data_IF_099165445111
#
_entry.id   IF_099165445111
#
_cell.length_a   1.000
_cell.length_b   1.000
_cell.length_c   1.000
_cell.angle_alpha   90.00
_cell.angle_beta   90.00
_cell.angle_gamma   90.00
#
_symmetry.space_group_name_H-M   'P 1'
#
loop_
_entity.id
_entity.type
_entity.pdbx_description
1 polymer ?
#
# COMPACT_ATOMS: atom_id res chain seq x y z
N UNK A 1 -85.95 -42.51 1.61
CA UNK A 1 -85.71 -43.11 -0.14
C UNK A 1 -84.83 -43.10 -0.71
N UNK A 2 -84.15 -43.82 -1.84
CA UNK A 2 -83.10 -43.80 -2.69
C UNK A 2 -82.47 -43.09 -3.06
N UNK A 3 -81.31 -42.50 -3.37
CA UNK A 3 -79.97 -42.96 -3.97
C UNK A 3 -80.71 -42.50 -5.78
N UNK A 4 -79.74 -42.01 -6.27
CA UNK A 4 -79.00 -42.06 -7.67
C UNK A 4 -79.16 -40.57 -8.38
N UNK A 5 -78.03 -40.25 -9.55
CA UNK A 5 -77.49 -39.74 -10.72
C UNK A 5 -76.92 -38.53 -10.34
N UNK A 6 -76.03 -37.93 -10.44
CA UNK A 6 -75.12 -38.51 -11.47
C UNK A 6 -73.71 -38.03 -10.83
N UNK A 7 -72.33 -39.10 -11.18
CA UNK A 7 -71.13 -39.47 -12.63
C UNK A 7 -70.64 -37.63 -12.75
N UNK A 8 -69.91 -38.01 -12.41
CA UNK A 8 -68.09 -37.40 -12.77
C UNK A 8 -68.43 -35.80 -13.50
N UNK A 9 -67.39 -35.32 -12.61
CA UNK A 9 -66.39 -34.17 -12.89
C UNK A 9 -65.19 -33.67 -12.11
N UNK A 10 -64.09 -34.17 -12.85
CA UNK A 10 -63.02 -34.42 -11.88
C UNK A 10 -62.27 -34.07 -10.98
N UNK A 11 -61.89 -35.48 -10.27
CA UNK A 11 -61.10 -34.97 -8.72
C UNK A 11 -60.37 -36.31 -8.76
N UNK A 12 -58.78 -36.51 -8.84
CA UNK A 12 -58.14 -37.44 -8.20
C UNK A 12 -57.33 -38.22 -9.18
N UNK A 13 -56.49 -37.59 -10.16
CA UNK A 13 -55.18 -37.99 -9.92
C UNK A 13 -53.84 -37.20 -10.53
N UNK A 14 -53.41 -36.12 -9.53
CA UNK A 14 -52.61 -35.74 -9.89
C UNK A 14 -51.64 -37.01 -9.15
N UNK A 15 -50.63 -37.48 -10.19
CA UNK A 15 -49.48 -38.21 -10.28
C UNK A 15 -48.09 -37.54 -9.41
N UNK A 16 -48.01 -37.39 -7.94
CA UNK A 16 -47.17 -36.58 -7.56
C UNK A 16 -46.28 -37.65 -7.82
N UNK A 17 -45.33 -37.63 -8.16
CA UNK A 17 -43.73 -37.97 -8.07
C UNK A 17 -43.29 -38.04 -6.45
N UNK A 18 -42.94 -38.94 -5.91
CA UNK A 18 -42.93 -39.61 -4.79
C UNK A 18 -41.54 -38.73 -4.41
N UNK A 19 -41.26 -37.64 -3.45
CA UNK A 19 -40.36 -36.61 -2.90
C UNK A 19 -39.26 -37.99 -2.59
N UNK A 20 -38.28 -38.61 -2.72
CA UNK A 20 -37.47 -39.36 -1.88
C UNK A 20 -37.04 -38.88 -0.84
N UNK A 21 -37.63 -39.70 -0.13
CA UNK A 21 -36.80 -39.17 1.95
C UNK A 21 -35.43 -39.15 1.62
N UNK A 22 -35.01 -38.57 1.88
CA UNK A 22 -33.38 -38.70 2.39
C UNK A 22 -33.02 -39.51 3.57
N UNK A 23 -32.31 -40.27 3.06
CA UNK A 23 -32.15 -40.75 5.32
C UNK A 23 -31.83 -40.05 6.18
N UNK A 24 -31.67 -40.32 7.15
CA UNK A 24 -30.68 -39.53 8.13
C UNK A 24 -29.54 -39.68 8.59
N UNK A 25 -29.20 -40.71 8.14
CA UNK A 25 -27.54 -40.57 7.71
C UNK A 25 -27.22 -39.80 6.53
N UNK A 26 -27.46 -39.69 5.48
CA UNK A 26 -27.14 -38.72 4.21
C UNK A 26 -27.51 -37.96 5.16
N UNK A 27 -28.22 -37.35 5.46
CA UNK A 27 -28.39 -35.69 6.19
C UNK A 27 -27.04 -35.59 7.33
N UNK A 28 -26.94 -36.43 7.78
CA UNK A 28 -25.71 -36.29 8.92
C UNK A 28 -24.13 -36.16 8.09
N UNK A 29 -23.95 -37.04 7.09
CA UNK A 29 -22.95 -36.84 6.47
C UNK A 29 -22.70 -35.77 5.41
N UNK A 30 -23.89 -35.34 5.17
CA UNK A 30 -23.67 -34.00 4.56
C UNK A 30 -23.43 -32.84 5.38
N UNK A 31 -24.05 -32.82 6.42
CA UNK A 31 -24.12 -32.00 7.78
C UNK A 31 -23.16 -32.08 7.60
N UNK A 32 -21.81 -33.26 7.92
CA UNK A 32 -20.50 -33.45 8.20
C UNK A 32 -19.13 -32.70 7.19
N UNK A 33 -20.26 -33.19 6.24
CA UNK A 33 -19.50 -32.72 4.95
C UNK A 33 -18.94 -31.10 4.64
N UNK A 34 -20.41 -30.54 5.40
CA UNK A 34 -20.40 -29.13 5.04
C UNK A 34 -19.77 -28.34 6.01
N UNK A 35 -20.17 -28.94 7.42
CA UNK A 35 -18.94 -28.16 8.99
C UNK A 35 -17.25 -28.64 8.37
N UNK A 36 -17.19 -29.57 7.72
CA UNK A 36 -15.67 -30.02 8.03
C UNK A 36 -15.03 -29.01 6.28
N UNK A 37 -16.04 -28.42 5.26
CA UNK A 37 -15.47 -27.67 4.64
C UNK A 37 -15.69 -26.24 4.75
N UNK A 38 -16.96 -25.55 5.28
CA UNK A 38 -17.21 -24.80 5.12
C UNK A 38 -16.67 -23.73 6.48
N UNK A 39 -16.86 -24.43 7.33
CA UNK A 39 -16.10 -23.70 8.98
C UNK A 39 -14.55 -23.77 8.44
N UNK A 40 -13.62 -24.63 8.01
CA UNK A 40 -11.92 -24.22 7.96
C UNK A 40 -11.77 -22.82 6.75
N UNK A 41 -12.83 -22.85 5.62
CA UNK A 41 -12.68 -21.75 4.51
C UNK A 41 -13.45 -20.54 5.45
N UNK A 42 -13.92 -20.33 5.72
CA UNK A 42 -14.81 -18.93 6.79
C UNK A 42 -13.59 -18.69 7.68
N UNK A 43 -12.84 -19.44 8.15
CA UNK A 43 -12.11 -19.62 9.83
C UNK A 43 -11.33 -18.84 8.46
N UNK A 44 -10.63 -19.44 7.72
CA UNK A 44 -9.48 -18.75 6.92
C UNK A 44 -9.31 -17.56 6.13
N UNK A 45 -10.88 -16.86 6.13
CA UNK A 45 -11.21 -15.77 5.31
C UNK A 45 -10.89 -14.74 6.52
N UNK A 46 -11.85 -15.08 7.70
CA UNK A 46 -11.49 -14.13 8.91
C UNK A 46 -10.08 -14.20 9.44
N UNK A 47 -9.21 -14.58 9.29
CA UNK A 47 -7.77 -14.88 9.75
C UNK A 47 -7.26 -14.01 8.93
N UNK A 48 -7.51 -14.00 7.83
CA UNK A 48 -6.68 -13.21 6.82
C UNK A 48 -7.32 -11.49 6.66
N UNK A 49 -8.77 -11.21 6.96
CA UNK A 49 -9.25 -9.97 7.52
C UNK A 49 -8.62 -9.51 8.30
N UNK A 50 -8.63 -10.30 9.40
CA UNK A 50 -7.86 -9.69 10.75
C UNK A 50 -6.21 -9.37 10.66
N UNK A 51 -5.38 -10.20 9.54
CA UNK A 51 -4.58 -10.19 9.81
C UNK A 51 -3.88 -9.21 8.78
N UNK A 52 -4.52 -8.79 7.47
CA UNK A 52 -4.19 -8.56 6.30
C UNK A 52 -3.00 -7.33 6.70
N UNK A 53 -3.41 -6.19 7.51
CA UNK A 53 -2.36 -4.90 7.49
C UNK A 53 -1.33 -5.85 8.61
N UNK A 54 -0.96 -5.98 8.60
CA UNK A 54 0.29 -7.35 9.53
C UNK A 54 1.17 -8.00 8.15
N UNK A 55 0.35 -8.60 7.54
CA UNK A 55 1.14 -9.51 6.07
C UNK A 55 1.25 -7.96 5.23
N UNK A 56 0.95 -7.01 5.13
CA UNK A 56 1.06 -5.72 3.85
C UNK A 56 2.16 -4.71 4.86
N UNK A 57 1.90 -4.43 6.30
CA UNK A 57 3.17 -3.82 6.75
C UNK A 57 4.00 -4.41 7.26
N UNK A 58 5.32 -4.68 7.33
CA UNK A 58 5.96 -5.39 8.30
C UNK A 58 6.66 -3.90 8.83
N UNK A 59 6.57 -4.14 10.15
CA UNK A 59 7.00 -2.90 10.81
C UNK A 59 8.53 -3.42 11.42
N UNK A 60 9.61 -2.93 11.46
CA UNK A 60 10.49 -2.83 12.12
C UNK A 60 10.80 -2.12 13.02
N UNK A 61 10.10 -2.09 14.17
CA UNK A 61 10.29 -1.35 15.49
C UNK A 61 12.05 -1.20 16.05
N UNK A 62 12.27 0.12 16.30
CA UNK A 62 14.12 0.29 17.02
C UNK A 62 13.79 1.34 17.78
N UNK A 63 15.04 1.53 18.51
CA UNK A 63 15.34 2.53 18.90
C UNK A 63 16.39 3.19 18.99
N UNK A 64 17.04 4.08 19.88
CA UNK A 64 17.85 4.85 19.08
C UNK A 64 18.67 5.13 18.03
N UNK A 65 17.23 6.18 17.14
CA UNK A 65 17.85 5.71 15.49
C UNK A 65 18.10 7.47 15.34
N UNK A 66 18.33 8.11 16.53
CA UNK A 66 18.88 9.26 16.56
C UNK A 66 20.31 9.53 15.56
N UNK A 67 20.62 11.00 14.88
CA UNK A 67 21.80 11.41 14.43
C UNK A 67 22.96 11.16 15.19
N UNK A 68 22.64 11.24 16.72
CA UNK A 68 23.79 11.52 17.81
C UNK A 68 23.71 10.17 18.24
N UNK A 69 23.18 9.47 18.47
CA UNK A 69 23.03 7.83 18.84
C UNK A 69 23.60 6.83 17.56
N UNK A 70 23.84 7.02 16.68
CA UNK A 70 23.84 6.10 15.60
C UNK A 70 25.56 7.34 15.35
N UNK A 71 25.68 7.90 15.47
CA UNK A 71 27.52 8.65 15.35
C UNK A 71 27.58 8.96 13.73
N UNK A 72 26.41 9.66 13.14
CA UNK A 72 26.55 9.80 11.83
C UNK A 72 26.73 11.17 12.04
N UNK A 73 27.49 11.69 10.77
CA UNK A 73 27.87 13.41 10.75
C UNK A 73 26.85 14.10 10.82
N UNK A 74 27.06 15.19 11.54
CA UNK A 74 25.49 16.21 11.83
C UNK A 74 25.78 17.32 10.55
N UNK A 75 26.59 17.83 9.86
CA UNK A 75 26.65 17.85 8.73
C UNK A 75 25.97 17.47 7.69
N UNK A 76 25.61 16.31 7.45
CA UNK A 76 25.18 15.69 6.50
C UNK A 76 24.12 14.81 6.94
N UNK A 77 23.51 14.25 8.36
CA UNK A 77 22.09 14.49 8.71
C UNK A 77 21.55 15.31 9.83
N UNK A 78 20.41 15.10 9.92
CA UNK A 78 19.86 16.00 10.45
C UNK A 78 18.35 15.19 10.69
N UNK A 79 18.27 14.98 12.26
CA UNK A 79 17.10 14.52 12.59
C UNK A 79 15.78 15.07 12.34
N UNK A 80 14.71 14.69 11.79
CA UNK A 80 13.16 15.00 11.45
C UNK A 80 12.34 14.47 12.30
N UNK A 81 11.49 15.27 13.49
CA UNK A 81 10.29 15.00 13.71
C UNK A 81 8.95 15.37 12.84
N UNK A 82 8.26 14.99 13.00
CA UNK A 82 7.24 15.52 12.74
C UNK A 82 5.70 14.84 13.24
N UNK A 83 5.17 15.99 14.21
CA UNK A 83 3.65 15.63 15.00
C UNK A 83 2.91 16.11 14.49
N UNK A 84 2.09 14.65 14.12
CA UNK A 84 0.33 14.25 13.44
C UNK A 84 -0.84 14.96 14.15
N UNK A 85 -1.73 15.21 13.15
CA UNK A 85 -2.79 15.37 13.94
C UNK A 85 -3.61 14.97 15.19
N UNK A 86 -3.06 13.54 15.07
CA UNK A 86 -3.48 12.62 16.06
C UNK A 86 -2.64 12.02 16.91
N UNK A 87 -1.95 12.87 17.13
CA UNK A 87 -0.37 12.97 18.48
C UNK A 87 0.05 12.01 18.31
N UNK A 88 0.57 11.24 17.60
CA UNK A 88 1.71 10.28 17.16
C UNK A 88 3.07 11.11 16.49
N UNK A 89 4.10 10.51 16.52
CA UNK A 89 4.94 11.17 15.82
C UNK A 89 5.80 10.41 15.04
N UNK A 90 6.29 11.02 14.09
CA UNK A 90 6.83 10.39 12.50
C UNK A 90 8.50 10.88 12.88
N UNK A 91 9.66 9.76 12.66
CA UNK A 91 10.76 10.24 12.49
C UNK A 91 11.61 9.83 11.57
N UNK A 92 12.21 10.56 11.14
CA UNK A 92 12.99 9.97 9.95
C UNK A 92 14.73 11.17 9.73
N UNK A 93 15.15 11.09 8.76
CA UNK A 93 16.27 12.08 8.70
C UNK A 93 16.10 12.80 6.96
N UNK A 94 16.87 13.81 7.04
CA UNK A 94 17.02 14.63 6.11
C UNK A 94 18.63 14.50 5.91
N UNK A 95 19.10 14.46 4.95
CA UNK A 95 20.54 13.53 4.26
C UNK A 95 20.91 14.79 3.38
N UNK A 96 22.12 15.25 3.61
CA UNK A 96 22.55 16.54 2.71
C UNK A 96 23.30 15.74 1.84
N UNK A 97 22.83 16.33 0.22
CA UNK A 97 23.86 15.31 -1.01
C UNK A 97 24.93 15.93 -0.96
N UNK A 98 26.20 15.06 -1.46
CA UNK A 98 27.34 15.12 -1.77
C UNK A 98 27.49 16.61 -2.91
N UNK A 99 28.84 16.74 -2.98
CA UNK A 99 28.80 18.14 -3.83
C UNK A 99 29.83 17.41 -5.07
N UNK A 100 29.21 18.17 -6.17
CA UNK A 100 30.03 17.58 -7.44
C UNK A 100 30.99 18.71 -7.85
N UNK A 101 30.89 20.06 -7.48
CA UNK A 101 32.22 20.95 -7.63
C UNK A 101 32.80 21.76 -6.34
N UNK A 102 32.03 21.49 -5.25
CA UNK A 102 32.95 22.15 -3.96
C UNK A 102 32.58 22.97 -3.21
N UNK A 103 31.87 24.23 -3.89
CA UNK A 103 31.23 25.59 -3.31
C UNK A 103 30.21 25.32 -3.10
N UNK A 104 29.69 25.78 -1.66
CA UNK A 104 28.42 25.66 -0.92
C UNK A 104 26.99 26.60 -2.04
N UNK A 105 26.07 25.27 -2.08
CA UNK A 105 25.08 25.77 -3.48
C UNK A 105 24.61 26.86 -2.99
N UNK A 106 24.07 27.98 -3.77
CA UNK A 106 22.56 28.51 -2.79
C UNK A 106 21.83 27.55 -3.01
N UNK A 107 20.94 27.71 -2.10
CA UNK A 107 19.69 27.22 -1.46
C UNK A 107 18.67 27.01 -2.83
N UNK A 108 18.79 27.97 -3.95
CA UNK A 108 17.97 27.59 -5.14
C UNK A 108 18.56 26.42 -5.95
N UNK A 109 19.64 26.15 -5.59
CA UNK A 109 20.73 24.40 -6.97
C UNK A 109 20.35 23.25 -5.88
N UNK A 110 19.69 23.97 -4.89
CA UNK A 110 19.51 21.95 -3.73
C UNK A 110 18.39 21.42 -4.55
N UNK A 111 18.48 20.07 -4.60
CA UNK A 111 17.48 19.59 -5.30
C UNK A 111 17.06 18.14 -4.12
N UNK A 112 15.52 18.18 -3.79
CA UNK A 112 15.50 16.96 -2.32
C UNK A 112 14.69 16.14 -3.67
N UNK A 113 15.15 14.40 -2.55
CA UNK A 113 14.15 13.80 -3.14
C UNK A 113 13.29 13.19 -1.79
N UNK A 114 11.97 13.19 -1.87
CA UNK A 114 11.23 12.55 -0.66
C UNK A 114 11.22 11.17 -0.90
N UNK A 115 11.95 10.29 -0.51
CA UNK A 115 11.95 8.72 -0.09
C UNK A 115 11.12 8.13 0.40
N UNK A 116 9.85 7.33 0.06
CA UNK A 116 8.86 6.71 0.13
C UNK A 116 9.28 5.35 0.18
N UNK A 117 9.68 4.56 1.21
CA UNK A 117 10.12 3.37 1.16
C UNK A 117 9.26 2.20 1.16
N UNK A 118 9.19 1.11 0.89
CA UNK A 118 8.63 -0.18 0.83
C UNK A 118 8.07 -0.59 1.82
N UNK A 119 7.52 -1.96 1.68
CA UNK A 119 6.81 -2.54 3.02
C UNK A 119 7.18 -2.88 4.27
N UNK A 120 8.39 -2.61 4.48
CA UNK A 120 9.68 -3.35 5.56
C UNK A 120 10.65 -2.49 5.51
N UNK A 121 11.57 -2.87 6.41
CA UNK A 121 12.86 -2.18 6.98
C UNK A 121 12.41 -0.61 7.57
N UNK A 122 12.99 -0.21 8.27
CA UNK A 122 13.29 1.14 8.97
C UNK A 122 14.59 2.10 8.13
N UNK A 123 14.51 3.01 8.62
CA UNK A 123 15.28 3.95 7.60
C UNK A 123 16.89 4.02 8.14
N UNK A 124 17.51 2.88 8.93
CA UNK A 124 19.13 2.63 9.05
C UNK A 124 19.03 1.78 8.52
N UNK A 125 18.27 1.22 8.26
CA UNK A 125 18.40 -0.27 6.89
C UNK A 125 18.57 -0.04 5.78
N UNK A 126 18.00 1.48 5.95
CA UNK A 126 18.21 1.73 4.03
C UNK A 126 19.15 2.79 3.85
N UNK A 127 20.10 3.04 4.67
CA UNK A 127 21.30 3.64 4.65
C UNK A 127 22.04 3.41 3.32
N UNK A 128 22.39 2.77 3.04
CA UNK A 128 22.96 2.31 1.58
C UNK A 128 21.97 3.37 0.66
N UNK A 129 20.83 2.85 0.38
CA UNK A 129 20.01 3.80 -0.99
C UNK A 129 19.96 5.05 -0.64
N UNK A 130 20.22 5.49 0.89
CA UNK A 130 20.18 6.88 0.86
C UNK A 130 21.33 7.96 0.71
N UNK A 131 22.51 6.73 0.76
CA UNK A 131 23.82 7.48 0.28
C UNK A 131 24.15 7.86 -0.55
N UNK A 132 23.57 6.33 -1.81
CA UNK A 132 23.74 6.36 -2.95
C UNK A 132 22.77 7.50 -3.78
N UNK A 133 21.60 8.12 -3.19
CA UNK A 133 21.04 8.61 -3.78
C UNK A 133 21.81 10.58 -3.41
N UNK A 134 21.78 10.07 -1.72
CA UNK A 134 22.84 11.87 -1.64
C UNK A 134 24.62 11.77 -2.76
N UNK A 135 25.22 10.65 -2.83
CA UNK A 135 26.18 10.82 -3.67
C UNK A 135 25.99 11.31 -4.80
N UNK A 136 25.03 11.20 -5.66
CA UNK A 136 24.25 11.78 -6.72
C UNK A 136 24.16 13.33 -6.84
N UNK A 137 24.17 13.91 -5.32
CA UNK A 137 24.24 15.42 -5.43
C UNK A 137 22.52 15.60 -4.81
N UNK A 138 22.13 14.70 -4.33
CA UNK A 138 20.32 15.30 -3.87
C UNK A 138 20.54 15.00 -2.48
N UNK A 139 19.99 15.94 -1.93
CA UNK A 139 18.98 16.00 -0.33
C UNK A 139 18.29 15.04 -0.10
N UNK A 140 18.38 13.98 1.07
CA UNK A 140 16.80 12.64 0.56
C UNK A 140 16.55 13.23 1.86
N UNK A 141 15.37 13.60 2.21
CA UNK A 141 14.45 13.08 3.55
C UNK A 141 13.03 12.44 3.38
N UNK A 142 13.63 11.07 4.12
CA UNK A 142 13.04 9.69 4.84
C UNK A 142 12.73 9.79 5.73
N UNK A 143 11.06 9.50 6.17
CA UNK A 143 10.87 9.20 7.58
C UNK A 143 10.60 8.00 7.44
N UNK A 144 10.08 7.58 8.91
CA UNK A 144 9.61 5.77 8.79
C UNK A 144 8.32 6.12 8.68
N UNK A 145 7.54 4.94 8.36
CA UNK A 145 6.24 4.89 8.61
C UNK A 145 5.81 4.37 10.11
N UNK A 146 4.32 4.91 10.19
CA UNK A 146 4.01 4.63 12.37
C UNK A 146 4.51 3.53 12.27
N UNK A 147 4.87 3.00 12.98
CA UNK A 147 5.77 1.52 13.93
C UNK A 147 6.21 1.43 13.34
N UNK A 148 7.18 1.71 12.47
CA UNK A 148 8.59 1.66 11.62
C UNK A 148 9.92 2.55 12.95
N UNK A 149 10.81 1.94 13.08
CA UNK A 149 12.04 2.65 13.73
C UNK A 149 11.21 3.24 14.84
N UNK A 150 11.70 4.05 15.07
CA UNK A 150 11.19 4.87 16.29
C UNK A 150 10.09 6.01 16.18
N UNK A 151 9.57 5.99 15.17
CA UNK A 151 8.04 6.48 14.61
C UNK A 151 6.96 5.50 15.52
N UNK A 152 6.21 6.70 16.19
CA UNK A 152 4.59 5.70 17.00
C UNK A 152 3.12 5.77 15.81
N UNK A 153 2.64 5.08 16.44
CA UNK A 153 1.14 4.20 16.16
C UNK A 153 1.51 3.09 14.98
N UNK A 154 0.10 3.37 14.38
CA UNK A 154 0.26 2.00 13.73
C UNK A 154 -0.49 2.54 11.91
N UNK A 155 0.11 2.10 10.94
CA UNK A 155 -0.15 2.09 9.29
C UNK A 155 -1.22 1.36 9.60
N UNK A 156 -1.62 2.34 8.48
CA UNK A 156 -2.95 1.58 7.87
C UNK A 156 -2.73 2.90 6.15
N UNK A 157 -4.00 2.89 5.27
CA UNK A 157 -3.81 3.54 4.03
C UNK A 157 -4.31 4.78 4.43
N UNK A 158 -5.40 5.18 4.89
CA UNK A 158 -5.42 6.49 5.43
C UNK A 158 -4.96 7.15 6.28
N UNK A 159 -4.16 6.28 7.14
CA UNK A 159 -2.97 7.35 7.78
C UNK A 159 -1.71 7.86 7.01
N UNK A 160 -1.47 6.75 6.53
CA UNK A 160 0.26 6.71 5.58
C UNK A 160 -0.40 8.06 4.48
N UNK A 161 -1.72 7.98 4.05
CA UNK A 161 -1.68 8.93 2.87
C UNK A 161 -2.13 10.60 3.58
N UNK A 162 -2.21 10.58 4.53
CA UNK A 162 -2.17 11.89 5.41
C UNK A 162 -0.48 12.59 6.13
N UNK A 163 0.11 11.33 6.62
CA UNK A 163 1.45 11.38 6.49
C UNK A 163 2.42 11.46 5.51
N UNK A 164 1.99 11.06 4.49
CA UNK A 164 2.53 11.94 3.35
C UNK A 164 2.16 13.58 2.81
N UNK A 165 0.97 13.58 2.94
CA UNK A 165 0.91 14.57 2.98
C UNK A 165 1.40 15.65 3.98
N UNK A 166 1.80 15.38 5.18
CA UNK A 166 2.84 16.17 6.20
C UNK A 166 4.09 16.12 5.30
N UNK A 167 4.56 15.09 4.75
CA UNK A 167 6.11 15.08 4.84
C UNK A 167 6.39 16.09 3.53
N UNK A 168 5.47 15.96 2.87
CA UNK A 168 5.34 16.90 1.62
C UNK A 168 5.49 18.34 2.00
N UNK A 169 4.33 18.69 2.99
CA UNK A 169 4.18 19.95 3.26
C UNK A 169 5.40 20.18 4.35
N UNK A 170 6.26 19.91 5.10
CA UNK A 170 7.36 19.87 6.05
C UNK A 170 8.40 20.21 4.73
N UNK A 171 8.72 19.47 3.59
CA UNK A 171 9.75 19.54 3.00
C UNK A 171 9.69 21.32 2.18
N UNK A 172 8.11 21.22 1.74
CA UNK A 172 7.72 23.21 1.67
C UNK A 172 7.67 24.26 2.32
N UNK A 173 7.15 23.74 3.68
CA UNK A 173 6.60 25.24 4.43
C UNK A 173 8.41 25.10 5.38
N UNK A 174 8.69 24.30 5.68
CA UNK A 174 9.62 24.66 7.02
C UNK A 174 11.09 24.36 6.45
N UNK A 175 11.27 23.23 5.45
CA UNK A 175 12.62 23.10 4.32
C UNK A 175 12.46 23.82 3.52
N UNK A 176 11.61 24.52 2.95
CA UNK A 176 12.01 25.63 1.83
C UNK A 176 11.95 25.32 0.40
N UNK A 177 11.77 23.95 0.49
CA UNK A 177 12.31 23.50 -1.31
C UNK A 177 10.83 23.86 -2.23
N UNK A 178 11.29 24.66 -3.15
CA UNK A 178 10.13 24.52 -4.24
C UNK A 178 10.14 23.43 -4.94
N UNK A 179 8.15 23.16 -5.49
CA UNK A 179 8.09 22.38 -5.93
C UNK A 179 9.22 21.42 -7.16
N UNK A 180 9.67 22.65 -7.83
CA UNK A 180 10.28 22.10 -9.27
C UNK A 180 12.03 21.43 -8.73
N UNK A 181 12.00 21.57 -7.34
CA UNK A 181 13.89 20.97 -6.73
C UNK A 181 13.34 19.68 -6.15
N UNK A 182 11.95 18.83 -5.95
CA UNK A 182 11.69 18.41 -5.33
C UNK A 182 10.96 16.90 -6.31
N UNK A 183 11.79 15.73 -6.34
CA UNK A 183 11.00 14.38 -6.77
C UNK A 183 10.81 13.80 -5.93
N UNK A 184 9.87 12.93 -5.90
CA UNK A 184 8.90 11.69 -5.50
C UNK A 184 9.78 10.20 -5.49
N UNK A 185 10.34 9.50 -5.20
CA UNK A 185 10.82 8.24 -5.19
C UNK A 185 10.14 7.30 -3.89
N UNK A 186 9.50 6.68 -4.75
CA UNK A 186 8.48 5.67 -4.03
C UNK A 186 8.77 4.21 -4.43
N UNK A 187 9.03 3.16 -3.49
CA UNK A 187 9.71 1.91 -4.13
C UNK A 187 8.61 1.08 -3.63
N UNK A 188 8.05 0.32 -4.03
CA UNK A 188 6.99 -1.01 -3.43
C UNK A 188 5.74 -0.17 -3.18
N UNK A 189 5.79 -0.30 -2.03
CA UNK A 189 4.35 0.12 -1.24
C UNK A 189 4.54 1.48 -1.22
N UNK A 190 5.61 2.62 -1.04
CA UNK A 190 6.18 3.62 -1.11
C UNK A 190 5.62 4.22 -2.43
N UNK A 191 5.31 3.62 -3.17
CA UNK A 191 4.58 3.91 -4.82
C UNK A 191 3.69 4.24 -4.26
N UNK A 192 3.03 3.35 -3.84
CA UNK A 192 1.22 3.76 -3.76
C UNK A 192 1.04 4.64 -2.68
N UNK A 193 1.81 4.85 -1.65
CA UNK A 193 2.07 6.37 -0.60
C UNK A 193 2.58 7.20 -1.20
N UNK A 194 3.54 7.62 -2.57
CA UNK A 194 3.43 8.72 -3.00
C UNK A 194 2.42 9.23 -3.72
N UNK A 195 1.84 8.12 -4.71
CA UNK A 195 0.82 8.22 -5.57
C UNK A 195 -0.96 8.90 -4.74
N UNK A 196 -0.42 8.46 -3.77
CA UNK A 196 -1.12 8.91 -2.72
C UNK A 196 -1.65 10.28 -2.17
N UNK A 197 -0.76 11.36 -2.56
CA UNK A 197 -0.95 12.48 -2.72
C UNK A 197 -1.95 13.03 -3.77
N UNK A 198 -1.84 12.07 -4.90
CA UNK A 198 -3.20 12.29 -5.49
C UNK A 198 -4.36 11.91 -5.60
N UNK A 199 -4.64 11.22 -4.44
CA UNK A 199 -5.89 10.54 -4.57
C UNK A 199 -7.43 11.30 -4.69
N UNK A 200 -7.32 12.38 -4.93
CA UNK A 200 -8.34 13.44 -5.85
C UNK A 200 -8.17 14.23 -7.03
N UNK A 201 -9.04 14.65 -7.80
CA UNK A 201 -8.25 15.76 -8.83
C UNK A 201 -8.19 17.26 -8.52
N UNK A 202 -7.81 17.46 -7.37
CA UNK A 202 -7.88 19.02 -6.85
C UNK A 202 -6.67 19.03 -7.67
N UNK A 203 -6.97 20.41 -8.23
CA UNK A 203 -5.90 21.86 -8.66
C UNK A 203 -4.59 21.86 -7.46
N UNK A 204 -4.49 21.81 -6.10
CA UNK A 204 -3.83 22.02 -5.31
C UNK A 204 -3.29 20.52 -4.30
N UNK A 205 -3.44 19.80 -5.50
CA UNK A 205 -2.43 18.44 -5.39
C UNK A 205 -0.88 19.48 -6.06
N UNK A 206 0.34 18.25 -5.37
CA UNK A 206 1.77 18.70 -5.87
C UNK A 206 2.11 18.39 -7.05
N UNK A 207 3.30 19.71 -7.23
CA UNK A 207 3.46 19.36 -8.71
C UNK A 207 4.77 19.27 -8.23
N UNK A 208 5.45 18.28 -8.12
CA UNK A 208 7.28 17.86 -7.63
C UNK A 208 7.40 17.81 -9.34
N UNK A 209 9.12 17.98 -9.20
CA UNK A 209 9.61 17.70 -10.40
C UNK A 209 9.52 17.06 -11.09
N UNK A 210 9.29 15.62 -11.13
CA UNK A 210 8.81 14.52 -11.20
C UNK A 210 8.82 13.69 -10.38
N UNK A 211 8.29 12.01 -10.55
CA UNK A 211 7.85 11.24 -9.48
C UNK A 211 8.55 9.80 -10.19
N UNK A 212 9.38 9.56 -9.17
CA UNK A 212 10.31 8.22 -9.68
C UNK A 212 9.44 7.18 -8.38
N UNK A 213 8.76 5.69 -9.41
CA UNK A 213 8.54 4.68 -9.12
C UNK A 213 8.98 3.56 -8.90
N UNK A 214 9.38 2.43 -8.13
CA UNK A 214 10.34 1.15 -8.17
C UNK A 214 9.56 0.15 -7.92
N UNK A 215 9.20 -0.51 -8.84
CA UNK A 215 8.57 -1.87 -8.74
C UNK A 215 7.23 -1.88 -7.89
N UNK A 216 6.43 -0.14 -8.21
CA UNK A 216 5.45 0.07 -7.42
C UNK A 216 4.23 -1.06 -7.89
N UNK A 217 2.83 -1.51 -6.98
CA UNK A 217 2.12 -1.88 -8.16
C UNK A 217 0.68 -1.26 -8.05
N UNK A 218 -0.69 -2.04 -9.09
CA UNK A 218 -1.37 -1.30 -9.88
C UNK A 218 -2.08 -0.99 -8.73
N UNK A 219 -2.89 -1.76 -7.79
CA UNK A 219 -3.10 -1.95 -7.00
C UNK A 219 -3.58 -3.16 -5.72
N UNK A 220 -3.09 -2.69 -4.33
CA UNK A 220 -3.38 -4.10 -3.54
C UNK A 220 -4.54 -5.32 -3.74
N UNK A 221 -5.42 -4.51 -3.96
CA UNK A 221 -6.91 -5.52 -3.85
C UNK A 221 -6.40 -6.39 -5.45
N UNK A 222 -5.92 -5.73 -6.46
CA UNK A 222 -5.19 -6.81 -7.67
C UNK A 222 -4.18 -7.31 -7.37
N UNK A 223 -2.92 -7.02 -6.82
CA UNK A 223 -2.22 -8.19 -6.50
C UNK A 223 -2.49 -9.49 -5.28
N UNK A 224 -3.67 -8.81 -4.69
CA UNK A 224 -3.92 -10.10 -3.56
C UNK A 224 -4.99 -11.11 -4.49
N UNK A 225 -5.71 -10.51 -5.32
CA UNK A 225 -6.39 -11.55 -6.28
C UNK A 225 -5.46 -11.83 -7.17
N UNK A 226 -4.57 -11.70 -7.99
CA UNK A 226 -3.66 -12.34 -8.51
C UNK A 226 -2.81 -13.57 -8.00
N UNK A 227 -2.74 -13.55 -6.49
CA UNK A 227 -1.76 -14.91 -5.95
C UNK A 227 -2.94 -15.31 -4.83
N UNK A 228 -4.26 -15.19 -4.57
CA UNK A 228 -5.15 -15.70 -3.45
C UNK A 228 -6.39 -15.84 -4.55
N UNK A 229 -6.60 -16.07 -6.27
CA UNK A 229 -7.83 -16.58 -6.31
C UNK A 229 -9.13 -17.38 -6.04
N UNK A 230 -8.38 -18.26 -5.48
CA UNK A 230 -9.34 -19.36 -4.79
C UNK A 230 -10.32 -18.45 -3.83
N UNK A 231 -9.87 -17.23 -2.88
CA UNK A 231 -10.37 -16.61 -1.52
C UNK A 231 -10.91 -15.48 -2.40
N UNK A 232 -12.03 -14.84 -1.43
CA UNK A 232 -12.25 -13.47 -2.31
C UNK A 232 -11.79 -12.56 -1.80
N UNK A 233 -10.38 -12.69 -0.59
CA UNK A 233 -9.66 -11.96 -0.25
C UNK A 233 -9.34 -10.84 -1.03
N UNK A 234 -9.53 -10.34 -2.65
CA UNK A 234 -8.90 -9.38 -3.07
C UNK A 234 -10.43 -8.12 -2.72
N UNK A 235 -11.71 -8.80 -2.51
CA UNK A 235 -13.15 -8.00 -1.90
C UNK A 235 -13.37 -7.40 -1.05
N UNK A 236 -11.98 -7.99 0.24
CA UNK A 236 -12.37 -7.78 1.31
C UNK A 236 -10.58 -7.44 1.88
N UNK A 237 -9.98 -6.68 1.20
CA UNK A 237 -8.67 -5.81 1.27
C UNK A 237 -9.28 -4.74 1.81
N UNK A 238 -8.76 -4.00 3.14
CA UNK A 238 -9.07 -2.97 3.77
C UNK A 238 -8.31 -1.36 2.63
N UNK A 239 -7.27 -1.94 2.91
CA UNK A 239 -6.22 -1.13 2.85
C UNK A 239 -5.68 -1.58 0.81
N UNK A 240 -6.61 -1.12 -0.21
CA UNK A 240 -6.26 -1.22 -0.94
C UNK A 240 -5.47 -0.80 -2.19
N UNK A 241 -4.90 0.56 -2.03
CA UNK A 241 -3.96 1.27 -2.14
C UNK A 241 -4.24 1.08 -4.12
N UNK A 242 -5.08 1.73 -4.64
CA UNK A 242 -5.02 2.20 -5.66
C UNK A 242 -4.37 3.52 -6.94
N UNK A 243 -3.17 2.26 -6.61
CA UNK A 243 -1.98 3.49 -7.76
C UNK A 243 -2.88 3.70 -9.24
N UNK A 244 -3.01 2.79 -9.92
CA UNK A 244 -3.69 3.26 -11.08
C UNK A 244 -4.47 3.95 -11.33
N UNK A 245 -5.74 4.29 -10.42
CA UNK A 245 -6.59 5.41 -10.16
C UNK A 245 -5.78 7.20 -9.87
N UNK A 246 -4.89 7.06 -8.83
CA UNK A 246 -4.56 7.90 -8.55
C UNK A 246 -3.36 8.51 -9.49
N UNK A 247 -2.26 7.56 -10.41
CA UNK A 247 -1.58 8.05 -11.42
C UNK A 247 -1.92 8.71 -12.22
N UNK A 248 -3.40 8.59 -12.85
CA UNK A 248 -4.28 9.43 -13.84
C UNK A 248 -4.07 10.79 -13.57
N UNK A 249 -4.14 11.51 -11.80
CA UNK A 249 -4.29 12.47 -11.38
C UNK A 249 -2.66 13.24 -11.60
N UNK A 250 -1.71 12.87 -11.65
CA UNK A 250 -0.47 13.04 -11.68
C UNK A 250 0.07 13.45 -13.02
N UNK A 251 -0.15 15.46 -13.26
CA UNK A 251 0.72 16.10 -14.04
C UNK A 251 1.92 16.31 -14.38
N UNK A 252 2.70 15.68 -13.65
CA UNK A 252 4.05 15.68 -14.09
C UNK A 252 5.01 14.38 -14.41
N UNK A 253 6.22 14.54 -14.75
CA UNK A 253 6.54 13.25 -15.51
C UNK A 253 7.02 12.28 -14.67
N UNK A 254 6.71 11.40 -14.61
CA UNK A 254 6.86 9.82 -14.57
C UNK A 254 7.64 9.00 -15.06
N UNK A 255 8.76 8.28 -13.61
CA UNK A 255 9.49 7.18 -14.69
C UNK A 255 9.01 5.90 -13.77
N UNK A 256 9.16 4.74 -14.30
CA UNK A 256 8.78 3.51 -13.92
C UNK A 256 9.70 2.46 -14.02
N UNK A 257 10.28 1.83 -13.24
CA UNK A 257 11.12 0.61 -13.02
C UNK A 257 10.74 -0.20 -12.43
N UNK A 258 10.56 -1.33 -12.76
CA UNK A 258 10.30 -2.35 -12.65
C UNK A 258 11.28 -4.02 -13.28
N UNK A 259 11.42 -4.88 -12.46
CA UNK A 259 12.52 -5.86 -12.71
C UNK A 259 11.82 -6.62 -13.54
N UNK A 260 12.45 -7.17 -14.64
CA UNK A 260 11.24 -8.43 -15.13
C UNK A 260 11.20 -9.28 -14.89
N UNK A 261 11.67 -9.75 -13.99
CA UNK A 261 11.70 -11.18 -13.22
C UNK A 261 10.93 -11.26 -11.79
N UNK A 262 10.28 -9.72 -11.45
CA UNK A 262 9.56 -9.28 -10.17
C UNK A 262 7.96 -10.47 -10.21
N UNK A 263 8.16 -11.32 -9.77
CA UNK A 263 7.28 -12.25 -9.74
C UNK A 263 5.95 -12.29 -8.30
N UNK A 264 6.04 -10.49 -7.36
CA UNK A 264 5.03 -10.70 -6.58
C UNK A 264 4.70 -9.37 -7.12
N UNK A 265 4.92 -8.33 -7.68
CA UNK A 265 4.47 -7.50 -8.09
C UNK A 265 3.76 -7.62 -9.67
N UNK A 266 2.90 -7.74 -10.69
CA UNK A 266 2.35 -7.85 -11.72
C UNK A 266 2.89 -6.35 -12.31
N UNK A 267 3.40 -6.46 -13.74
CA UNK A 267 3.50 -5.05 -14.45
C UNK A 267 2.36 -3.84 -15.43
N UNK A 268 1.74 -3.75 -14.37
CA UNK A 268 0.12 -3.49 -14.10
C UNK A 268 0.32 -2.09 -14.54
N UNK A 269 1.18 -1.05 -13.83
CA UNK A 269 1.09 0.09 -14.03
C UNK A 269 1.29 0.55 -16.06
N UNK A 270 0.33 1.12 -16.58
CA UNK A 270 0.26 1.59 -17.87
C UNK A 270 1.71 1.29 -18.82
N UNK A 271 1.56 0.40 -19.36
CA UNK A 271 3.07 -0.14 -20.01
C UNK A 271 3.72 1.07 -21.21
N UNK A 272 3.01 2.40 -21.30
CA UNK A 272 2.98 3.39 -22.35
C UNK A 272 4.61 4.27 -21.80
N UNK A 273 4.28 4.68 -19.93
CA UNK A 273 5.88 4.99 -19.40
C UNK A 273 6.60 3.74 -18.76
N UNK A 274 6.80 2.82 -19.13
CA UNK A 274 7.67 1.81 -18.07
C UNK A 274 9.08 1.71 -18.62
N UNK A 275 10.26 2.02 -18.28
CA UNK A 275 10.99 2.10 -18.98
C UNK A 275 11.31 0.37 -17.88
N UNK A 276 11.53 -0.57 -18.88
CA UNK A 276 11.83 -2.31 -18.16
C UNK A 276 13.20 -1.90 -18.56
N UNK A 277 13.57 -2.55 -17.32
CA UNK A 277 15.51 -3.07 -16.93
C UNK A 277 15.57 -4.21 -16.74
N UNK A 278 16.41 -5.26 -17.28
CA UNK A 278 16.44 -6.30 -17.34
C UNK A 278 17.87 -6.67 -16.00
#
# INVERSE_FOLDING_TARGET
MLRFALMNLFDCCSDGEPMTKQSTWQRRVLRGAFIYSVVPYVSVVLIFVTLQRRLMYRPTPSENLSVAELKLDPNNFRDVQLQTSDNETLRGWLLTGKRLDGDEPKAMERRLVIYFPGNSLNRSERMQDLQEIADCGYDVLISDYRGYGDSTGNPSESVLTKDAKQIWDYAQNELQYLETQITLFGESLGGAVALSLWSDSSESNPQPKTVILSSTFASMSRTVHEHYQWFPFHYLVLDRWPSVDRIKNVKVPITIFHGTEDDFVSLALDSNQVRKFR
#
